data_IF_888582081596
#
_entry.id   IF_888582081596
#
_cell.length_a   1.000
_cell.length_b   1.000
_cell.length_c   1.000
_cell.angle_alpha   90.00
_cell.angle_beta   90.00
_cell.angle_gamma   90.00
#
_symmetry.space_group_name_H-M   'P 1'
#
loop_
_entity.id
_entity.type
_entity.pdbx_description
1 polymer ?
#
# COMPACT_ATOMS: atom_id res chain seq x y z
N UNK A 1 -5.23 2.90 15.44
CA UNK A 1 -5.28 3.48 14.58
C UNK A 1 -6.54 3.48 14.28
N UNK A 2 -7.13 4.54 13.62
CA UNK A 2 -8.28 4.67 13.17
C UNK A 2 -8.53 3.92 11.53
N UNK A 3 -9.44 3.15 11.26
CA UNK A 3 -9.68 2.81 10.47
C UNK A 3 -10.42 3.48 9.35
N UNK A 4 -10.07 3.81 8.21
CA UNK A 4 -11.21 4.79 7.51
C UNK A 4 -12.68 4.24 7.26
N UNK A 5 -12.85 3.20 7.36
CA UNK A 5 -14.25 2.99 7.56
C UNK A 5 -14.93 3.64 8.91
N UNK A 6 -14.42 4.00 10.10
CA UNK A 6 -14.98 4.30 10.68
C UNK A 6 -14.86 6.42 10.82
N UNK A 7 -14.16 6.88 9.72
CA UNK A 7 -14.09 8.59 9.71
C UNK A 7 -14.05 8.57 8.01
N UNK A 8 -15.49 9.72 7.73
CA UNK A 8 -14.83 10.48 6.09
C UNK A 8 -13.81 10.92 5.86
N UNK A 9 -12.91 10.76 5.42
CA UNK A 9 -11.88 11.62 4.85
C UNK A 9 -12.36 12.51 3.90
N UNK A 10 -11.60 13.44 3.88
CA UNK A 10 -12.50 14.26 3.35
C UNK A 10 -11.64 14.14 1.52
N UNK A 11 -12.69 13.84 0.70
CA UNK A 11 -12.43 13.85 -0.69
C UNK A 11 -12.46 15.22 -0.92
N UNK A 12 -11.68 15.83 -1.93
CA UNK A 12 -11.55 16.80 -2.84
C UNK A 12 -13.12 17.02 -3.67
N UNK A 13 -13.83 18.41 -3.57
CA UNK A 13 -15.48 18.87 -3.84
C UNK A 13 -14.53 19.35 -5.48
N UNK A 14 -14.99 18.93 -6.56
CA UNK A 14 -14.52 19.41 -7.62
C UNK A 14 -15.29 20.46 -8.10
N UNK A 15 -16.42 21.10 -7.40
CA UNK A 15 -16.95 22.09 -7.78
C UNK A 15 -16.55 23.27 -7.11
N UNK A 16 -15.34 23.74 -7.61
CA UNK A 16 -15.13 25.12 -7.30
C UNK A 16 -14.38 25.73 -8.35
N UNK A 17 -14.76 26.41 -9.12
CA UNK A 17 -14.12 27.09 -10.10
C UNK A 17 -14.05 28.94 -9.54
N UNK A 18 -12.72 28.97 -9.45
CA UNK A 18 -12.16 30.32 -9.09
C UNK A 18 -11.85 31.58 -10.06
N UNK A 19 -13.07 32.21 -10.75
CA UNK A 19 -12.81 32.95 -11.61
C UNK A 19 -12.00 34.11 -11.20
N UNK A 20 -10.82 34.75 -11.24
CA UNK A 20 -9.93 35.97 -10.93
C UNK A 20 -9.17 36.01 -12.26
N UNK A 21 -9.56 37.17 -12.59
CA UNK A 21 -8.35 37.84 -13.61
C UNK A 21 -7.67 38.20 -13.34
N UNK A 22 -6.17 38.16 -13.53
CA UNK A 22 -5.13 38.97 -13.79
C UNK A 22 -4.50 39.58 -15.36
N UNK A 23 -4.62 40.98 -15.06
CA UNK A 23 -4.40 42.10 -15.97
C UNK A 23 -3.33 42.01 -17.11
N UNK A 24 -3.34 41.64 -17.78
CA UNK A 24 -1.55 42.16 -18.82
C UNK A 24 -1.34 42.60 -19.08
N UNK A 25 0.07 43.61 -18.44
CA UNK A 25 0.71 44.84 -19.14
C UNK A 25 1.79 44.73 -19.85
N UNK A 26 1.63 44.58 -21.13
CA UNK A 26 3.04 44.13 -21.98
C UNK A 26 3.92 45.42 -21.59
N UNK A 27 5.26 45.49 -21.98
CA UNK A 27 6.23 46.26 -22.06
C UNK A 27 7.29 45.88 -22.85
N UNK A 28 7.48 46.04 -24.21
CA UNK A 28 8.80 45.55 -25.12
C UNK A 28 9.80 46.58 -25.41
N UNK A 29 11.33 45.76 -25.65
CA UNK A 29 12.26 46.08 -26.09
C UNK A 29 13.20 44.84 -26.14
N UNK A 30 14.43 43.58 -26.69
CA UNK A 30 15.05 44.44 -28.01
C UNK A 30 16.07 44.86 -27.06
N UNK A 31 17.53 44.37 -27.71
CA UNK A 31 18.17 43.94 -28.99
C UNK A 31 19.68 43.24 -28.90
N UNK A 32 20.12 42.36 -29.14
CA UNK A 32 19.83 41.57 -30.95
C UNK A 32 21.28 40.52 -30.70
N UNK A 33 21.57 39.47 -31.66
CA UNK A 33 22.22 39.01 -32.32
C UNK A 33 22.78 37.90 -31.38
N UNK A 34 23.78 37.01 -31.95
CA UNK A 34 23.28 36.91 -33.65
C UNK A 34 24.29 35.26 -33.63
N UNK A 35 23.62 34.23 -34.80
CA UNK A 35 24.18 33.46 -35.57
C UNK A 35 25.04 31.90 -35.22
N UNK A 36 24.57 30.70 -35.56
CA UNK A 36 25.47 29.90 -36.43
C UNK A 36 26.25 29.20 -35.87
N UNK A 37 27.05 27.52 -36.20
CA UNK A 37 26.34 26.72 -36.77
C UNK A 37 26.67 25.55 -36.24
N UNK A 38 26.79 24.50 -36.35
CA UNK A 38 26.41 23.40 -38.16
C UNK A 38 26.15 21.86 -37.55
N UNK A 39 25.93 21.32 -38.93
CA UNK A 39 25.87 19.80 -39.00
C UNK A 39 27.01 19.39 -38.99
N UNK A 40 27.11 17.73 -38.89
CA UNK A 40 27.43 16.86 -39.57
C UNK A 40 27.02 15.38 -39.00
N UNK A 41 26.83 14.77 -39.99
CA UNK A 41 26.35 13.08 -39.83
C UNK A 41 27.56 12.45 -39.53
N UNK A 42 27.62 10.94 -39.76
CA UNK A 42 28.45 9.64 -40.77
C UNK A 42 28.12 8.20 -40.41
N UNK A 43 28.14 7.73 -41.60
CA UNK A 43 27.84 6.04 -41.90
C UNK A 43 28.68 5.59 -41.45
N UNK A 44 29.17 4.08 -41.70
CA UNK A 44 27.69 2.74 -41.76
C UNK A 44 28.26 1.62 -41.23
N UNK A 45 27.49 0.66 -40.92
CA UNK A 45 26.93 -0.82 -41.33
C UNK A 45 27.80 -1.82 -40.89
N UNK A 46 27.23 -2.97 -41.52
CA UNK A 46 28.21 -4.57 -41.61
C UNK A 46 27.79 -5.47 -40.12
N UNK A 47 27.88 -6.16 -39.42
CA UNK A 47 27.15 -7.58 -40.47
C UNK A 47 28.47 -8.55 -40.85
N UNK A 48 28.80 -9.80 -40.47
CA UNK A 48 27.69 -10.99 -40.72
C UNK A 48 27.66 -12.23 -40.07
N UNK A 49 26.61 -12.78 -39.60
CA UNK A 49 26.65 -14.46 -40.33
C UNK A 49 27.94 -15.79 -39.32
N UNK A 50 27.13 -17.04 -39.29
CA UNK A 50 27.36 -18.21 -38.40
C UNK A 50 26.21 -19.12 -37.91
N UNK A 51 25.03 -19.36 -39.15
CA UNK A 51 24.59 -20.84 -38.74
C UNK A 51 25.44 -21.83 -38.91
N UNK A 52 25.00 -23.02 -38.46
CA UNK A 52 24.77 -24.16 -39.23
C UNK A 52 24.15 -25.62 -38.43
N UNK A 53 23.07 -25.86 -38.94
CA UNK A 53 22.16 -26.65 -38.57
C UNK A 53 22.50 -28.64 -38.37
N UNK A 54 21.54 -29.34 -37.38
CA UNK A 54 20.80 -30.89 -38.45
C UNK A 54 20.41 -31.25 -37.13
N UNK A 55 19.32 -32.27 -37.64
CA UNK A 55 18.71 -33.41 -37.20
C UNK A 55 19.40 -34.65 -36.46
N UNK A 56 18.86 -35.53 -36.15
CA UNK A 56 17.63 -35.90 -36.47
C UNK A 56 17.21 -37.03 -34.59
N UNK A 57 15.81 -37.59 -34.69
CA UNK A 57 14.62 -38.49 -34.09
C UNK A 57 15.75 -39.15 -33.16
N UNK A 58 15.27 -39.87 -32.15
CA UNK A 58 14.07 -41.04 -31.69
C UNK A 58 13.40 -41.04 -30.04
N UNK A 59 12.55 -41.44 -29.96
CA UNK A 59 11.59 -41.39 -28.44
C UNK A 59 11.94 -42.44 -27.23
N UNK A 60 12.29 -41.85 -26.15
CA UNK A 60 11.21 -42.49 -25.07
C UNK A 60 10.95 -41.85 -24.08
N UNK A 61 9.37 -42.47 -23.43
CA UNK A 61 8.63 -41.97 -22.55
C UNK A 61 9.00 -41.53 -21.01
N UNK A 62 9.18 -40.38 -20.26
CA UNK A 62 8.89 -40.52 -18.82
C UNK A 62 8.18 -39.00 -18.26
N UNK A 63 7.18 -39.71 -18.07
CA UNK A 63 6.10 -39.05 -17.44
C UNK A 63 6.65 -38.26 -16.05
N UNK A 64 6.83 -36.30 -16.23
CA UNK A 64 6.80 -35.84 -15.53
C UNK A 64 5.86 -34.34 -15.90
N UNK A 65 5.20 -34.37 -14.91
CA UNK A 65 4.05 -33.38 -14.36
C UNK A 65 4.53 -32.66 -14.07
N UNK A 66 4.98 -31.51 -14.62
CA UNK A 66 5.15 -30.24 -14.32
C UNK A 66 4.25 -29.25 -14.28
N UNK A 67 3.39 -29.29 -13.48
CA UNK A 67 1.94 -28.36 -13.36
C UNK A 67 2.35 -26.74 -12.75
N UNK A 68 2.79 -26.13 -14.15
CA UNK A 68 2.85 -24.64 -14.09
C UNK A 68 1.32 -24.11 -13.48
N UNK A 69 1.45 -24.07 -12.35
CA UNK A 69 0.05 -23.34 -11.64
C UNK A 69 0.22 -21.80 -11.84
N UNK A 70 0.30 -21.32 -13.37
CA UNK A 70 0.24 -20.09 -13.60
C UNK A 70 -1.79 -20.05 -13.61
N UNK A 71 -2.02 -19.88 -12.52
CA UNK A 71 -3.21 -19.05 -12.37
C UNK A 71 -3.43 -17.98 -12.54
N UNK A 72 -4.26 -17.50 -13.70
CA UNK A 72 -4.64 -16.29 -14.22
C UNK A 72 -4.67 -14.69 -13.33
N UNK A 73 -3.57 -13.75 -13.36
CA UNK A 73 -3.67 -13.07 -11.94
C UNK A 73 -4.98 -12.06 -12.60
N UNK A 74 -5.29 -12.14 -13.18
CA UNK A 74 -6.68 -11.08 -13.98
C UNK A 74 -7.65 -11.60 -13.56
N UNK A 75 -7.98 -11.62 -11.65
CA UNK A 75 -9.21 -12.50 -11.04
C UNK A 75 -8.78 -12.19 -9.70
N UNK A 76 -7.39 -11.76 -9.09
CA UNK A 76 -7.63 -11.38 -7.55
C UNK A 76 -8.88 -10.21 -7.02
N UNK A 77 -9.55 -10.50 -6.33
CA UNK A 77 -10.49 -9.26 -6.24
C UNK A 77 -9.97 -9.20 -4.50
N UNK A 78 -10.09 -8.68 -3.59
CA UNK A 78 -10.01 -8.56 -2.12
C UNK A 78 -10.80 -9.60 -1.14
N UNK A 79 -11.11 -10.14 -0.35
CA UNK A 79 -11.63 -11.12 0.03
C UNK A 79 -11.25 -11.14 1.82
N UNK A 80 -11.93 -10.59 2.61
CA UNK A 80 -11.62 -10.61 4.00
C UNK A 80 -13.01 -10.08 4.78
N UNK A 81 -12.68 -9.68 6.10
CA UNK A 81 -13.78 -9.02 6.98
C UNK A 81 -14.27 -8.27 6.88
N UNK A 82 -13.33 -7.14 6.04
CA UNK A 82 -13.42 -6.18 5.06
C UNK A 82 -14.15 -5.71 3.52
N UNK A 83 -13.75 -6.88 3.13
CA UNK A 83 -13.81 -6.72 1.73
C UNK A 83 -14.77 -7.91 1.33
N UNK A 84 -15.45 -7.99 0.05
CA UNK A 84 -16.02 -8.91 -0.54
C UNK A 84 -16.21 -9.10 -2.17
N UNK A 85 -15.96 -9.37 -2.56
CA UNK A 85 -15.59 -9.25 -3.96
C UNK A 85 -14.52 -7.80 -4.77
N UNK A 86 -13.88 -7.54 -4.27
CA UNK A 86 -12.87 -6.42 -4.17
C UNK A 86 -13.42 -5.30 -3.61
N UNK A 87 -15.30 -5.02 -3.37
CA UNK A 87 -15.65 -4.17 -2.99
C UNK A 87 -15.87 -3.80 -1.58
N UNK A 88 -15.91 -2.40 -0.81
CA UNK A 88 -15.86 -2.47 0.30
C UNK A 88 -16.96 -2.84 0.96
N UNK A 89 -17.30 -3.99 2.37
CA UNK A 89 -18.82 -4.41 3.05
C UNK A 89 -19.77 -3.01 3.12
N UNK A 90 -20.11 -2.83 2.95
CA UNK A 90 -20.89 -1.47 3.36
C UNK A 90 -21.78 -1.64 5.01
N UNK A 91 -22.13 -2.72 5.02
CA UNK A 91 -22.88 -3.19 6.37
C UNK A 91 -21.85 -4.80 7.31
N UNK A 92 -21.19 -4.32 7.56
CA UNK A 92 -20.35 -5.05 7.73
C UNK A 92 -20.98 -5.85 9.51
N UNK A 93 -20.60 -7.45 9.89
CA UNK A 93 -21.16 -7.61 10.82
C UNK A 93 -20.67 -7.17 12.51
N UNK A 94 -19.16 -6.03 11.72
CA UNK A 94 -18.24 -5.44 12.91
C UNK A 94 -18.58 -3.95 13.13
N UNK A 95 -19.51 -3.38 12.37
CA UNK A 95 -19.79 -2.24 13.30
C UNK A 95 -20.00 -1.58 13.80
N UNK A 96 -18.63 -0.68 14.56
CA UNK A 96 -19.16 0.01 16.07
C UNK A 96 -20.29 0.55 15.94
N UNK A 97 -21.56 -0.29 16.60
CA UNK A 97 -22.81 0.06 16.53
C UNK A 97 -23.49 0.99 17.48
N UNK A 98 -22.23 2.18 17.17
CA UNK A 98 -22.22 3.12 18.37
C UNK A 98 -22.55 4.58 17.67
N UNK A 99 -23.83 4.96 18.34
CA UNK A 99 -24.12 6.33 17.89
C UNK A 99 -22.62 8.01 17.75
N UNK A 100 -22.35 8.14 17.12
CA UNK A 100 -21.39 8.85 16.69
C UNK A 100 -21.00 9.56 18.16
N UNK A 101 -20.26 9.81 18.93
CA UNK A 101 -19.77 10.59 20.45
C UNK A 101 -19.21 11.81 19.30
N UNK A 102 -19.96 12.94 19.56
CA UNK A 102 -19.07 14.24 19.20
C UNK A 102 -17.95 14.28 19.22
N UNK A 103 -17.49 13.41 20.26
CA UNK A 103 -15.96 13.61 20.58
C UNK A 103 -15.39 12.47 19.91
N UNK A 104 -15.74 11.58 19.46
CA UNK A 104 -15.49 10.03 19.30
C UNK A 104 -13.60 10.47 18.19
N UNK A 105 -12.88 10.14 18.77
CA UNK A 105 -11.55 9.90 18.22
C UNK A 105 -10.77 11.39 18.33
N UNK A 106 -11.68 12.66 19.02
CA UNK A 106 -10.82 13.56 19.59
C UNK A 106 -10.17 13.53 20.91
N UNK A 107 -9.08 14.47 21.25
CA UNK A 107 -8.23 14.64 22.36
C UNK A 107 -8.73 15.53 23.05
N UNK A 108 -9.76 14.86 24.37
CA UNK A 108 -10.49 15.67 25.25
C UNK A 108 -9.48 15.76 26.64
N UNK A 109 -9.49 16.69 27.29
CA UNK A 109 -8.72 16.63 28.72
C UNK A 109 -7.23 15.95 28.38
N UNK A 110 -6.71 16.12 27.18
CA UNK A 110 -5.44 15.34 27.20
C UNK A 110 -5.38 14.19 26.71
N UNK A 111 -6.47 13.25 26.85
CA UNK A 111 -6.83 11.78 26.39
C UNK A 111 -7.45 11.54 24.50
N UNK A 112 -7.41 10.46 24.32
CA UNK A 112 -8.11 10.53 22.93
C UNK A 112 -9.12 9.73 23.25
N UNK A 113 -10.33 9.80 23.14
CA UNK A 113 -11.66 8.70 23.15
C UNK A 113 -12.34 7.93 21.73
N UNK A 114 -12.85 7.13 22.07
CA UNK A 114 -12.97 5.79 20.78
C UNK A 114 -15.10 6.53 20.41
N UNK A 115 -15.35 5.54 19.75
CA UNK A 115 -16.72 5.76 19.10
C UNK A 115 -17.71 6.57 20.26
N UNK A 116 -17.77 5.64 21.27
CA UNK A 116 -18.83 5.42 22.46
C UNK A 116 -18.22 6.71 23.22
N UNK A 117 -17.06 7.71 23.47
CA UNK A 117 -16.65 8.37 23.59
C UNK A 117 -15.54 8.27 25.62
N UNK A 118 -15.47 6.81 25.31
CA UNK A 118 -14.61 6.36 26.64
C UNK A 118 -13.22 6.60 26.24
N UNK A 119 -12.39 6.81 27.30
CA UNK A 119 -11.08 6.77 27.11
C UNK A 119 -10.10 5.92 26.60
N UNK A 120 -9.29 6.40 25.75
CA UNK A 120 -8.65 5.40 24.49
C UNK A 120 -6.94 5.24 25.33
N UNK A 121 -7.28 4.19 26.71
CA UNK A 121 -6.04 4.14 27.20
C UNK A 121 -4.58 3.80 26.56
N UNK A 122 -3.74 4.34 26.80
CA UNK A 122 -2.11 4.59 26.10
C UNK A 122 -2.23 5.11 24.84
N UNK A 123 -3.23 5.59 24.34
CA UNK A 123 -3.26 6.26 22.83
C UNK A 123 -2.76 7.96 22.90
N UNK A 124 -1.11 8.07 22.21
CA UNK A 124 -0.34 9.01 22.01
C UNK A 124 -0.02 9.61 20.83
N UNK A 125 -0.71 9.49 19.56
CA UNK A 125 -0.93 9.82 18.08
C UNK A 125 -2.34 9.67 18.04
N UNK A 126 -2.85 10.02 16.82
CA UNK A 126 -3.93 9.80 16.43
C UNK A 126 -3.75 9.73 14.88
N UNK A 127 -3.39 8.53 13.95
CA UNK A 127 -3.65 8.63 12.54
C UNK A 127 -4.34 7.45 11.87
N UNK A 128 -4.10 7.64 10.63
CA UNK A 128 -5.55 6.92 9.71
C UNK A 128 -4.85 5.88 8.60
N UNK A 129 -5.37 5.10 8.10
CA UNK A 129 -4.88 3.82 6.87
C UNK A 129 -5.46 4.36 5.46
N UNK A 130 -5.29 4.59 4.39
CA UNK A 130 -5.64 5.27 2.89
C UNK A 130 -5.08 3.95 2.06
N UNK A 131 -6.44 4.19 0.97
CA UNK A 131 -5.90 3.38 0.07
C UNK A 131 -7.02 4.26 -1.17
N UNK A 132 -6.89 3.55 -2.52
CA UNK A 132 -7.77 3.91 -3.71
C UNK A 132 -9.24 4.48 -3.08
N UNK A 133 -9.51 3.47 -2.10
CA UNK A 133 -11.03 3.91 -1.91
C UNK A 133 -11.98 5.24 -1.14
N UNK A 134 -10.79 6.19 -0.83
CA UNK A 134 -11.04 7.33 -0.16
C UNK A 134 -11.02 8.46 -1.38
N UNK A 135 -10.15 7.83 -2.45
CA UNK A 135 -10.33 8.92 -3.50
C UNK A 135 -9.42 9.68 -3.47
N UNK A 136 -9.54 11.16 -3.85
CA UNK A 136 -8.43 12.00 -4.34
C UNK A 136 -8.43 12.51 -2.81
N UNK A 137 -7.84 12.47 -1.67
CA UNK A 137 -7.72 13.18 -0.27
C UNK A 137 -7.14 14.56 -0.22
N UNK A 138 -7.75 15.66 0.06
CA UNK A 138 -7.76 16.57 0.75
C UNK A 138 -6.79 16.36 1.71
N UNK A 139 -5.36 16.39 2.30
CA UNK A 139 -4.53 16.62 3.02
C UNK A 139 -3.87 17.60 3.65
N UNK A 140 -3.92 18.72 3.25
CA UNK A 140 -3.73 19.75 3.86
C UNK A 140 -4.97 20.00 4.92
N UNK A 141 -6.08 19.61 4.57
CA UNK A 141 -7.28 19.23 5.26
C UNK A 141 -6.88 18.24 6.40
N UNK A 142 -6.40 16.88 6.30
CA UNK A 142 -6.25 16.13 6.80
C UNK A 142 -5.31 16.41 8.08
N UNK A 143 -4.18 17.44 7.96
CA UNK A 143 -3.61 17.68 8.53
C UNK A 143 -4.26 18.96 9.33
N UNK A 144 -4.44 19.85 9.04
CA UNK A 144 -6.02 20.65 9.91
C UNK A 144 -6.72 19.70 11.15
N UNK A 145 -6.92 19.02 10.80
CA UNK A 145 -7.82 18.12 11.52
C UNK A 145 -6.83 17.48 12.31
N UNK A 146 -5.65 17.66 12.85
CA UNK A 146 -4.76 16.84 13.53
C UNK A 146 -4.48 15.57 13.74
N UNK A 147 -4.54 14.63 12.33
CA UNK A 147 -4.13 13.73 11.96
C UNK A 147 -2.23 13.74 12.35
N UNK A 148 -1.99 13.04 13.28
CA UNK A 148 -0.38 12.87 13.54
C UNK A 148 0.46 12.21 12.37
N UNK A 149 -0.32 11.12 11.96
CA UNK A 149 0.73 10.17 10.98
C UNK A 149 -0.56 9.43 10.08
N UNK A 150 0.17 9.23 9.03
CA UNK A 150 -0.96 8.05 8.15
C UNK A 150 -0.47 6.47 7.74
N UNK A 151 -0.69 5.66 6.99
CA UNK A 151 -0.42 4.41 6.97
C UNK A 151 -1.12 4.21 5.56
N UNK A 152 -0.21 4.42 4.31
CA UNK A 152 -0.73 4.20 3.29
C UNK A 152 -0.81 3.05 2.16
N UNK A 153 -1.73 2.81 1.38
CA UNK A 153 -1.95 1.25 0.71
C UNK A 153 -0.43 1.88 -0.24
N UNK A 154 0.11 0.82 -0.86
CA UNK A 154 1.71 1.21 -2.19
C UNK A 154 0.83 0.23 -3.09
N UNK A 155 0.05 -1.34 -2.65
CA UNK A 155 -0.66 -2.13 -3.36
C UNK A 155 -1.64 -3.20 -3.06
N UNK A 156 -1.66 -3.93 -3.57
CA UNK A 156 -1.89 -5.43 -3.12
C UNK A 156 -0.91 -6.67 -4.35
N UNK A 157 -0.96 -7.73 -3.64
CA UNK A 157 -0.38 -9.14 -4.31
C UNK A 157 1.04 -8.76 -4.87
N UNK A 158 1.03 -9.80 -5.60
CA UNK A 158 2.41 -10.20 -6.47
C UNK A 158 3.06 -8.71 -7.24
N UNK A 159 4.47 -8.67 -7.69
CA UNK A 159 5.03 -7.48 -8.03
C UNK A 159 4.64 -7.26 -9.28
N UNK A 160 3.44 -6.80 -9.67
CA UNK A 160 2.59 -6.08 -10.98
C UNK A 160 2.77 -5.02 -10.78
N UNK A 161 2.73 -3.68 -11.67
CA UNK A 161 2.14 -2.68 -12.01
C UNK A 161 0.80 -2.46 -11.66
N UNK A 162 0.23 -3.68 -12.35
CA UNK A 162 -0.97 -3.60 -12.32
C UNK A 162 -2.08 -3.55 -11.13
N UNK A 163 -0.99 -4.25 -10.31
CA UNK A 163 -1.61 -4.02 -8.30
C UNK A 163 -1.44 -3.01 -7.70
N UNK A 164 -0.36 -1.71 -8.35
CA UNK A 164 -0.23 -0.91 -7.63
C UNK A 164 -1.76 0.06 -7.23
N UNK A 165 -1.77 0.84 -6.27
CA UNK A 165 -2.62 1.28 -5.44
C UNK A 165 -2.69 3.04 -6.43
N UNK A 166 -3.96 2.94 -7.26
CA UNK A 166 -4.09 4.22 -8.31
C UNK A 166 -3.56 5.87 -7.34
N UNK A 167 -3.72 5.52 -6.14
CA UNK A 167 -3.84 6.88 -5.28
C UNK A 167 -2.34 7.25 -4.84
N UNK A 168 -1.16 5.81 -4.59
CA UNK A 168 -0.32 5.56 -3.89
C UNK A 168 0.74 6.95 -4.20
N UNK A 169 0.94 7.11 -5.59
CA UNK A 169 2.01 8.35 -5.79
C UNK A 169 1.47 9.59 -5.51
N UNK A 170 0.17 10.10 -5.51
CA UNK A 170 -0.42 11.13 -4.84
C UNK A 170 -0.44 11.03 -3.60
N UNK A 171 -0.62 9.94 -2.21
CA UNK A 171 -0.84 10.11 -1.73
C UNK A 171 0.61 10.23 -0.45
N UNK A 172 1.39 9.51 -0.94
CA UNK A 172 3.09 9.90 -0.77
C UNK A 172 3.32 11.34 -0.98
N UNK A 173 3.60 11.82 -1.86
CA UNK A 173 3.98 13.12 -2.92
C UNK A 173 3.20 14.28 -1.55
N UNK A 174 1.85 14.13 -1.75
CA UNK A 174 1.25 14.84 -0.14
C UNK A 174 1.70 14.90 0.84
N UNK A 175 2.07 13.50 1.68
CA UNK A 175 2.51 13.47 2.92
C UNK A 175 3.78 13.69 2.79
N UNK A 176 4.69 13.66 2.13
CA UNK A 176 6.10 14.36 1.91
C UNK A 176 6.08 16.46 1.68
N UNK A 177 5.26 16.62 1.02
CA UNK A 177 5.11 17.67 0.87
C UNK A 177 4.77 18.89 1.65
N UNK A 178 3.89 17.94 2.66
CA UNK A 178 3.17 18.83 3.77
C UNK A 178 4.18 18.14 4.92
N UNK A 179 4.69 17.20 4.86
CA UNK A 179 5.94 17.04 6.34
C UNK A 179 4.96 16.20 7.17
N UNK A 180 4.14 15.32 6.69
CA UNK A 180 3.08 14.68 7.12
C UNK A 180 3.56 13.05 7.21
N UNK A 181 3.83 12.66 8.38
CA UNK A 181 4.83 11.19 9.45
C UNK A 181 3.73 10.20 8.34
N UNK A 182 4.32 9.68 7.66
CA UNK A 182 3.84 8.06 6.95
C UNK A 182 4.68 6.63 7.12
N UNK A 183 3.51 5.35 6.94
CA UNK A 183 4.42 4.67 6.79
C UNK A 183 3.27 3.95 5.34
N UNK A 184 3.55 2.84 5.24
CA UNK A 184 2.91 1.58 3.73
C UNK A 184 2.30 0.14 4.47
N UNK A 185 1.30 0.33 3.90
CA UNK A 185 0.85 -1.77 3.82
C UNK A 185 0.63 -1.87 2.68
N UNK A 186 0.75 -3.01 2.18
CA UNK A 186 0.56 -4.19 1.13
C UNK A 186 -0.51 -5.39 1.84
N UNK A 187 -1.35 -5.53 0.76
CA UNK A 187 -2.89 -5.74 0.97
C UNK A 187 -2.11 -7.61 0.43
N UNK A 188 -2.14 -8.51 1.33
CA UNK A 188 -1.54 -10.13 0.61
C UNK A 188 -2.37 -10.76 0.14
N UNK A 189 -1.81 -11.42 -0.99
CA UNK A 189 -2.43 -12.67 -1.29
C UNK A 189 -1.81 -14.09 -1.68
N UNK A 190 -0.14 -13.97 -1.24
CA UNK A 190 0.77 -14.66 -1.32
C UNK A 190 0.74 -15.81 0.13
N UNK A 191 0.03 -16.77 -0.92
CA UNK A 191 0.10 -18.83 -0.36
C UNK A 191 1.35 -19.00 -0.12
N UNK A 192 2.77 -18.43 -1.09
CA UNK A 192 3.53 -19.04 -0.79
C UNK A 192 5.04 -18.35 -0.79
N UNK A 193 5.96 -19.18 -0.37
CA UNK A 193 7.06 -18.23 -0.08
C UNK A 193 7.88 -17.28 -1.63
N UNK A 194 7.16 -18.07 -2.58
CA UNK A 194 7.72 -16.69 -3.55
C UNK A 194 6.76 -15.95 -4.06
N UNK A 195 5.56 -15.71 -3.47
CA UNK A 195 4.52 -14.97 -3.49
C UNK A 195 4.97 -13.72 -2.74
N UNK A 196 5.26 -14.03 -1.73
CA UNK A 196 5.14 -13.16 -0.16
C UNK A 196 7.09 -12.38 -0.53
N UNK A 197 8.04 -13.00 -1.38
CA UNK A 197 8.78 -12.33 -2.04
C UNK A 197 8.99 -11.44 -2.83
N UNK A 198 7.91 -11.87 -3.82
CA UNK A 198 7.09 -10.92 -5.42
C UNK A 198 6.36 -9.54 -4.45
N UNK A 199 5.93 -10.05 -3.52
CA UNK A 199 5.06 -8.86 -2.62
C UNK A 199 5.82 -8.04 -1.74
N UNK A 200 7.52 -8.42 -1.60
CA UNK A 200 8.26 -7.50 -0.83
C UNK A 200 9.03 -6.71 -1.90
N UNK A 201 8.85 -7.49 -3.16
CA UNK A 201 9.60 -7.08 -4.23
C UNK A 201 8.59 -6.10 -4.58
N UNK A 202 7.67 -5.55 -5.09
CA UNK A 202 6.38 -4.78 -4.40
C UNK A 202 6.47 -3.84 -4.36
N UNK A 203 6.63 -3.93 -2.98
CA UNK A 203 6.51 -2.72 -1.47
C UNK A 203 8.09 -1.89 -2.26
N UNK A 204 8.92 -2.66 -2.44
CA UNK A 204 10.15 -2.19 -2.34
C UNK A 204 10.96 -1.25 -3.44
N UNK A 205 9.79 -1.33 -4.82
CA UNK A 205 9.97 -1.02 -6.18
C UNK A 205 9.19 0.28 -6.14
N UNK A 206 7.94 0.26 -5.58
CA UNK A 206 6.93 1.58 -5.00
C UNK A 206 7.80 2.44 -3.67
N UNK A 207 8.33 2.02 -3.14
CA UNK A 207 9.24 2.72 -2.17
C UNK A 207 10.90 2.89 -2.47
N UNK A 208 11.23 3.25 -3.96
CA UNK A 208 12.47 3.72 -4.24
C UNK A 208 12.19 5.23 -4.51
N UNK A 209 13.28 5.58 -3.70
CA UNK A 209 13.40 7.07 -3.37
C UNK A 209 12.52 7.67 -2.28
N UNK A 210 11.79 6.91 -1.51
CA UNK A 210 10.64 7.65 -0.45
C UNK A 210 11.50 6.83 0.69
N UNK A 211 11.15 7.41 2.04
CA UNK A 211 11.86 7.36 3.05
C UNK A 211 10.63 7.44 4.34
N UNK A 212 9.70 6.55 4.44
CA UNK A 212 8.53 6.79 5.59
C UNK A 212 8.95 6.68 6.74
N UNK A 213 8.65 7.50 7.59
CA UNK A 213 8.89 7.16 9.25
C UNK A 213 8.30 6.28 9.84
N UNK A 214 7.09 5.53 9.27
CA UNK A 214 6.38 4.57 10.22
C UNK A 214 7.13 3.20 9.53
N UNK A 215 6.46 1.56 10.06
CA UNK A 215 6.98 0.73 9.29
C UNK A 215 6.11 0.42 8.05
N UNK A 216 6.68 -0.25 7.00
CA UNK A 216 6.16 -1.09 6.17
C UNK A 216 5.04 -2.27 7.04
N UNK A 217 4.12 -2.65 6.55
CA UNK A 217 2.89 -3.52 6.71
C UNK A 217 2.94 -4.24 5.84
N UNK A 218 3.18 -5.82 6.36
CA UNK A 218 1.90 -6.58 5.69
C UNK A 218 0.87 -6.78 6.18
N UNK A 219 -0.51 -6.81 5.08
CA UNK A 219 -1.47 -7.22 5.64
C UNK A 219 -2.27 -7.92 5.71
N UNK A 220 -2.47 -9.25 6.68
CA UNK A 220 -2.68 -10.36 6.70
C UNK A 220 -4.21 -10.16 6.87
N UNK A 221 -5.24 -10.64 6.11
CA UNK A 221 -6.45 -10.87 6.76
C UNK A 221 -7.34 -11.65 5.60
N UNK A 222 -6.62 -11.99 4.01
CA UNK A 222 -7.09 -12.43 2.83
C UNK A 222 -7.16 -13.88 3.36
N UNK A 223 -8.82 -14.58 2.81
CA UNK A 223 -9.42 -15.62 3.06
C UNK A 223 -8.54 -16.88 2.61
N UNK A 224 -7.49 -16.91 1.71
CA UNK A 224 -6.49 -17.55 0.96
C UNK A 224 -5.63 -18.03 1.75
N UNK A 225 -5.32 -17.17 2.72
CA UNK A 225 -4.14 -16.98 3.51
C UNK A 225 -4.34 -17.91 5.18
N UNK A 226 -6.28 -17.03 5.38
CA UNK A 226 -6.46 -17.76 6.58
C UNK A 226 -6.60 -19.08 6.74
N UNK A 227 -7.01 -19.83 4.68
CA UNK A 227 -7.21 -21.12 4.71
C UNK A 227 -5.69 -22.38 5.18
N UNK A 228 -4.34 -21.59 5.39
CA UNK A 228 -3.08 -22.21 5.47
C UNK A 228 -3.21 -22.47 7.25
N UNK A 229 -2.13 -23.36 7.33
CA UNK A 229 -2.03 -23.70 8.74
C UNK A 229 -1.10 -22.34 9.34
N UNK A 230 -0.78 -22.34 10.92
CA UNK A 230 -0.02 -21.19 11.30
C UNK A 230 1.21 -21.14 10.97
N UNK A 231 1.84 -22.39 10.66
CA UNK A 231 3.65 -21.94 10.53
C UNK A 231 4.01 -21.76 8.97
N UNK A 232 2.89 -21.82 7.92
CA UNK A 232 3.15 -21.12 6.74
C UNK A 232 2.48 -20.04 6.72
N UNK A 233 1.65 -19.16 7.15
CA UNK A 233 1.05 -18.12 7.77
C UNK A 233 2.82 -17.23 8.49
N UNK A 234 3.39 -17.55 9.02
CA UNK A 234 4.55 -17.52 9.89
C UNK A 234 5.90 -17.24 8.86
N UNK A 235 6.42 -18.36 8.40
CA UNK A 235 6.96 -18.64 7.32
C UNK A 235 6.99 -17.22 6.01
N UNK A 236 5.46 -17.41 5.44
CA UNK A 236 4.88 -16.18 4.56
C UNK A 236 5.25 -14.76 5.50
N UNK A 237 5.05 -14.13 6.68
CA UNK A 237 5.38 -13.54 6.98
C UNK A 237 6.82 -12.91 7.56
N UNK A 238 7.68 -13.66 7.79
CA UNK A 238 8.93 -13.98 7.70
C UNK A 238 9.33 -13.79 6.67
N UNK A 239 9.42 -14.33 5.48
CA UNK A 239 10.15 -13.96 4.08
C UNK A 239 9.73 -12.55 3.47
N UNK A 240 8.50 -11.84 3.66
CA UNK A 240 8.33 -10.57 3.17
C UNK A 240 8.89 -9.57 4.68
N UNK A 241 9.37 -9.50 5.68
CA UNK A 241 9.70 -8.55 6.78
C UNK A 241 11.24 -9.14 6.58
N UNK A 242 11.78 -9.82 6.69
CA UNK A 242 13.21 -10.27 5.97
C UNK A 242 13.43 -9.70 4.65
N UNK A 243 12.93 -9.69 3.54
CA UNK A 243 13.27 -8.64 2.69
C UNK A 243 13.18 -8.06 2.85
N UNK A 244 11.97 -6.99 3.23
CA UNK A 244 11.93 -5.28 3.68
C UNK A 244 12.51 -5.34 4.06
N UNK A 245 13.18 -5.41 5.48
CA UNK A 245 14.06 -5.07 6.60
C UNK A 245 15.52 -5.16 5.86
N UNK A 246 16.22 -6.10 5.26
CA UNK A 246 17.58 -5.91 4.58
C UNK A 246 17.69 -4.76 3.88
N UNK A 247 16.36 -4.71 3.27
CA UNK A 247 16.71 -2.69 2.30
C UNK A 247 16.73 -2.12 3.55
N UNK A 248 16.53 -2.02 4.50
CA UNK A 248 16.47 -1.32 5.72
C UNK A 248 15.42 -0.70 6.17
N UNK A 249 14.45 -0.49 6.23
CA UNK A 249 12.97 -0.29 6.32
C UNK A 249 12.59 -1.19 7.46
N UNK A 250 11.43 -0.09 8.31
CA UNK A 250 11.00 -0.69 9.32
C UNK A 250 10.31 -1.68 9.04
N UNK A 251 10.04 -2.56 9.47
CA UNK A 251 8.35 -3.65 9.17
C UNK A 251 7.25 -3.78 10.22
N UNK A 252 6.47 -4.66 10.07
CA UNK A 252 5.10 -5.02 11.13
C UNK A 252 4.09 -5.91 10.23
N UNK A 253 3.14 -6.15 10.81
CA UNK A 253 2.32 -7.46 10.80
C UNK A 253 0.73 -6.28 10.77
N UNK A 254 0.08 -6.01 10.11
CA UNK A 254 -1.51 -5.73 10.37
C UNK A 254 -2.44 -7.00 10.47
N UNK A 255 -3.02 -6.91 11.19
CA UNK A 255 -4.16 -7.83 11.35
C UNK A 255 -5.48 -7.68 12.01
N UNK A 256 -6.65 -8.01 12.21
CA UNK A 256 -7.72 -7.63 13.34
C UNK A 256 -7.45 -8.77 14.13
N UNK A 257 -8.16 -8.27 15.45
CA UNK A 257 -7.53 -9.40 17.11
C UNK A 257 -8.02 -10.07 16.28
N UNK A 258 -8.67 -10.62 15.57
CA UNK A 258 -9.29 -12.28 15.96
C UNK A 258 -8.21 -13.01 14.77
N UNK A 259 -7.37 -12.51 13.92
CA UNK A 259 -6.20 -13.14 13.49
C UNK A 259 -5.07 -12.91 14.04
N UNK A 260 -5.05 -11.79 15.12
CA UNK A 260 -4.08 -11.93 16.18
C UNK A 260 -4.02 -12.99 17.35
N UNK A 261 -5.66 -13.54 17.90
CA UNK A 261 -5.58 -14.56 18.69
C UNK A 261 -5.49 -15.93 18.00
N UNK A 262 -6.14 -16.10 16.88
CA UNK A 262 -6.51 -17.31 16.28
C UNK A 262 -6.06 -17.38 15.32
N UNK A 263 -5.37 -16.50 14.52
CA UNK A 263 -4.59 -17.20 12.81
C UNK A 263 -2.96 -16.93 12.80
N UNK A 264 -2.29 -15.82 13.64
CA UNK A 264 -1.02 -15.57 13.65
C UNK A 264 -0.11 -16.19 14.87
N UNK A 265 -0.46 -17.14 14.97
CA UNK A 265 -0.51 -18.05 16.23
C UNK A 265 1.17 -18.77 16.57
N UNK A 266 1.91 -18.72 14.93
CA UNK A 266 3.16 -18.95 14.64
C UNK A 266 4.40 -18.26 16.00
N UNK A 267 5.19 -19.02 16.53
CA UNK A 267 6.36 -17.96 17.20
C UNK A 267 6.84 -16.67 16.54
N UNK A 268 7.01 -16.88 15.25
CA UNK A 268 7.50 -15.95 14.86
C UNK A 268 6.76 -14.30 14.91
N UNK A 269 5.63 -14.83 15.07
CA UNK A 269 4.29 -13.41 15.51
C UNK A 269 5.05 -12.32 17.23
N UNK A 270 6.04 -13.38 17.47
CA UNK A 270 6.33 -12.62 18.91
C UNK A 270 7.90 -12.05 18.71
N UNK A 271 8.01 -11.90 17.42
CA UNK A 271 9.18 -11.46 17.29
C UNK A 271 9.20 -9.66 17.34
N UNK A 272 10.22 -9.28 18.46
CA UNK A 272 10.05 -7.51 18.68
C UNK A 272 10.39 -6.45 18.19
N UNK A 273 11.04 -7.16 17.06
CA UNK A 273 11.61 -6.20 16.06
C UNK A 273 10.55 -6.19 14.92
N UNK A 274 9.38 -6.29 15.06
CA UNK A 274 8.09 -6.15 14.13
C UNK A 274 7.05 -5.66 14.71
N UNK A 275 6.78 -4.11 14.02
CA UNK A 275 5.49 -3.42 14.93
C UNK A 275 4.26 -4.46 14.58
N UNK A 276 3.57 -4.37 15.63
CA UNK A 276 1.98 -4.70 15.90
C UNK A 276 1.37 -3.80 15.49
N UNK A 277 0.47 -3.85 14.01
CA UNK A 277 -1.19 -3.08 13.94
C UNK A 277 -2.22 -4.06 14.33
N UNK A 278 -3.01 -3.71 15.68
CA UNK A 278 -3.91 -4.65 15.72
C UNK A 278 -4.99 -3.59 15.33
N UNK A 279 -6.29 -4.44 14.75
CA UNK A 279 -7.64 -3.56 14.25
C UNK A 279 -8.60 -4.39 15.24
N UNK A 280 -9.29 -3.45 16.10
CA UNK A 280 -10.08 -3.44 17.07
C UNK A 280 -11.64 -2.37 16.87
N UNK A 281 -12.56 -2.76 16.03
CA UNK A 281 -13.46 -1.76 16.41
C UNK A 281 -14.93 -1.84 16.99
N UNK A 282 -14.57 -3.03 18.09
CA UNK A 282 -15.58 -3.38 19.14
C UNK A 282 -15.09 -2.72 20.42
N UNK A 283 -16.35 -2.92 21.38
CA UNK A 283 -15.64 -2.56 22.77
C UNK A 283 -15.33 -4.23 23.66
N UNK A 284 -15.66 -5.57 22.61
CA UNK A 284 -15.48 -6.44 23.58
C UNK A 284 -15.19 -7.83 22.11
#
# INVERSE_FOLDING_TARGET
MISTQDVKVSAVDETRTDSQQETIVEESAGDTDNEVSETTEIENEDAESGEDENAESVSDATKSQDTTDTESQNGLLKNSWRYQDGELITNPKFRSRSVPNANAWRKINGVYVNSVGEPIKGATKKGIDVSFYQGKIDWAKVKSDGIDFAIIQCGYGDNDSSQDDPQWKYNVSECERLGIPYGVYLYSYATTTTQAKSEAAHVLRLLNGHNPSYPVYLDMEEDRIKSLNPATKGQLAKTFCDTVSAAGYKVGIYANLDWWDKELTDSVFNNSSWSKWVAQYNTT
#
